data_IF_444790770995
#
_entry.id   IF_444790770995
#
_cell.length_a   1.000
_cell.length_b   1.000
_cell.length_c   1.000
_cell.angle_alpha   90.00
_cell.angle_beta   90.00
_cell.angle_gamma   90.00
#
_symmetry.space_group_name_H-M   'P 1'
#
loop_
_entity.id
_entity.type
_entity.pdbx_description
1 polymer ?
#
# COMPACT_ATOMS: atom_id res chain seq x y z
N UNK A 1 14.06 23.31 9.30
CA UNK A 1 12.95 22.88 8.87
C UNK A 1 12.61 23.00 7.31
N UNK A 2 12.18 21.63 6.64
CA UNK A 2 12.37 21.42 5.89
C UNK A 2 11.53 22.65 5.01
N UNK A 3 11.99 22.93 3.44
CA UNK A 3 11.18 23.90 2.93
C UNK A 3 9.74 23.79 2.50
N UNK A 4 8.91 24.77 2.65
CA UNK A 4 7.72 24.96 2.84
C UNK A 4 7.44 25.31 0.54
N UNK A 5 6.51 24.45 0.46
CA UNK A 5 6.04 24.18 -1.23
C UNK A 5 4.93 24.66 -1.42
N UNK A 6 4.40 25.40 -2.03
CA UNK A 6 3.62 25.71 -2.61
C UNK A 6 2.43 25.07 -3.71
N UNK A 7 1.71 24.32 -3.58
CA UNK A 7 0.90 23.76 -4.64
C UNK A 7 -0.74 24.00 -4.53
N UNK A 8 -0.98 23.89 -6.27
CA UNK A 8 -2.35 24.05 -6.60
C UNK A 8 -3.16 22.55 -5.75
N UNK A 9 -4.57 23.11 -5.66
CA UNK A 9 -5.26 22.00 -5.02
C UNK A 9 -5.32 20.93 -6.17
N UNK A 10 -5.45 21.40 -7.33
CA UNK A 10 -4.95 20.20 -8.84
C UNK A 10 -3.86 19.17 -8.60
N UNK A 11 -2.62 20.27 -8.44
CA UNK A 11 -1.71 19.41 -8.37
C UNK A 11 -1.33 18.02 -7.24
N UNK A 12 -2.02 18.56 -6.16
CA UNK A 12 -1.67 18.20 -4.60
C UNK A 12 -2.52 16.89 -4.86
N UNK A 13 -4.02 16.84 -5.33
CA UNK A 13 -4.85 15.78 -5.80
C UNK A 13 -4.39 15.01 -6.65
N UNK A 14 -3.21 15.37 -8.17
CA UNK A 14 -2.87 14.47 -8.67
C UNK A 14 -1.86 13.37 -7.80
N UNK A 15 -0.97 14.30 -7.04
CA UNK A 15 0.10 13.52 -6.19
C UNK A 15 -0.74 12.51 -5.43
N UNK A 16 -1.07 12.85 -4.82
CA UNK A 16 -1.85 11.97 -4.04
C UNK A 16 -2.71 10.63 -4.26
N UNK A 17 -3.18 10.91 -5.77
CA UNK A 17 -3.52 9.88 -5.91
C UNK A 17 -2.83 8.59 -7.17
N UNK A 18 -1.69 9.67 -7.61
CA UNK A 18 -0.22 8.82 -7.73
C UNK A 18 0.25 8.00 -6.52
N UNK A 19 0.71 8.72 -5.13
CA UNK A 19 0.70 8.19 -4.50
C UNK A 19 0.25 6.28 -4.38
N UNK A 20 -1.39 6.82 -3.97
CA UNK A 20 -1.99 5.50 -4.12
C UNK A 20 -1.99 4.69 -5.67
N UNK A 21 -1.96 4.53 -6.45
CA UNK A 21 -1.53 4.33 -7.72
C UNK A 21 -0.60 3.53 -7.69
N UNK A 22 0.54 4.29 -7.01
CA UNK A 22 2.33 4.10 -7.27
C UNK A 22 2.46 2.90 -6.05
N UNK A 23 1.48 2.46 -4.61
CA UNK A 23 1.91 2.02 -3.75
C UNK A 23 0.96 0.02 -4.46
N UNK A 24 -0.52 0.50 -4.93
CA UNK A 24 -0.75 -0.27 -5.25
C UNK A 24 -0.13 -1.17 -6.66
N UNK A 25 0.97 -0.69 -7.35
CA UNK A 25 1.26 -1.01 -8.55
C UNK A 25 2.77 -1.85 -8.06
N UNK A 26 2.99 -1.22 -6.84
CA UNK A 26 4.14 -1.57 -6.21
C UNK A 26 4.06 -3.00 -5.54
N UNK A 27 3.23 -2.94 -4.65
CA UNK A 27 2.27 -3.99 -4.26
C UNK A 27 2.58 -5.32 -5.14
N UNK A 28 1.44 -4.87 -6.49
CA UNK A 28 1.55 -6.22 -8.18
C UNK A 28 2.79 -6.46 -8.18
N UNK A 29 3.42 -5.46 -8.26
CA UNK A 29 4.91 -5.68 -8.91
C UNK A 29 5.73 -6.52 -7.95
N UNK A 30 5.76 -6.27 -6.77
CA UNK A 30 6.95 -7.39 -5.85
C UNK A 30 5.94 -8.13 -5.65
N UNK A 31 4.86 -8.33 -5.66
CA UNK A 31 3.79 -10.02 -5.06
C UNK A 31 4.67 -11.13 -5.40
N UNK A 32 4.53 -11.31 -7.02
CA UNK A 32 5.38 -12.28 -7.68
C UNK A 32 6.90 -13.08 -6.89
N UNK A 33 7.67 -12.42 -6.17
CA UNK A 33 9.05 -12.51 -5.58
C UNK A 33 9.23 -12.46 -3.88
N UNK A 34 7.68 -12.41 -3.67
CA UNK A 34 8.06 -12.42 -2.19
C UNK A 34 8.55 -13.52 -1.87
N UNK A 35 9.25 -13.40 -0.67
CA UNK A 35 10.31 -14.38 -0.01
C UNK A 35 10.52 -15.65 -0.56
N UNK A 36 11.11 -15.09 -2.44
CA UNK A 36 11.51 -15.69 -3.02
C UNK A 36 13.72 -16.02 -3.19
N UNK A 37 13.98 -15.22 -2.78
CA UNK A 37 15.06 -14.58 -3.19
C UNK A 37 16.12 -14.19 -1.49
N UNK A 38 15.32 -14.97 -0.52
CA UNK A 38 16.19 -14.17 0.87
C UNK A 38 17.36 -14.39 0.83
N UNK A 39 17.75 -13.27 1.36
CA UNK A 39 19.59 -13.21 1.55
C UNK A 39 20.14 -13.13 0.14
N UNK A 40 19.32 -12.38 -0.71
CA UNK A 40 20.30 -12.02 -1.93
C UNK A 40 19.62 -11.24 -2.53
N UNK A 41 19.68 -10.00 -3.48
CA UNK A 41 19.06 -9.36 -4.38
C UNK A 41 19.06 -9.65 -5.82
N UNK A 42 17.37 -9.73 -6.09
CA UNK A 42 16.91 -9.84 -7.50
C UNK A 42 18.05 -9.54 -8.65
N UNK A 43 18.42 -10.41 -9.19
CA UNK A 43 19.07 -10.09 -10.64
C UNK A 43 18.50 -9.44 -11.58
N UNK A 44 18.68 -8.73 -12.75
CA UNK A 44 18.19 -8.37 -13.66
C UNK A 44 17.65 -9.10 -14.66
N UNK A 45 18.43 -10.68 -14.61
CA UNK A 45 18.05 -11.89 -15.14
C UNK A 45 16.56 -12.63 -15.34
N UNK A 46 15.81 -12.19 -14.18
CA UNK A 46 14.66 -12.61 -13.38
C UNK A 46 13.61 -11.44 -13.50
N UNK A 47 12.76 -11.93 -14.87
CA UNK A 47 12.06 -11.17 -15.04
C UNK A 47 10.64 -11.09 -14.39
N UNK A 48 9.85 -9.80 -13.99
CA UNK A 48 8.65 -9.65 -13.33
C UNK A 48 7.91 -9.38 -14.56
N UNK A 49 6.89 -10.39 -15.08
CA UNK A 49 5.75 -10.42 -15.59
C UNK A 49 4.86 -9.23 -15.88
N UNK A 50 4.91 -8.24 -16.31
CA UNK A 50 4.30 -7.20 -15.89
C UNK A 50 3.30 -6.96 -17.00
N UNK A 51 1.55 -6.56 -17.16
CA UNK A 51 0.73 -6.52 -18.32
C UNK A 51 -0.59 -5.47 -17.14
N UNK A 52 -0.77 -4.57 -18.46
CA UNK A 52 -1.81 -3.41 -17.62
C UNK A 52 -2.89 -4.40 -17.25
N UNK A 53 -3.11 -5.79 -17.31
CA UNK A 53 -4.62 -6.27 -16.39
C UNK A 53 -3.86 -6.87 -15.03
N UNK A 54 -2.74 -7.07 -14.72
CA UNK A 54 -2.16 -7.43 -13.57
C UNK A 54 -2.31 -7.04 -12.25
N UNK A 55 -2.98 -5.65 -11.43
CA UNK A 55 -3.48 -5.31 -10.77
C UNK A 55 -4.85 -6.04 -10.92
N UNK A 56 -5.67 -5.77 -11.59
CA UNK A 56 -7.14 -6.34 -11.58
C UNK A 56 -6.73 -8.00 -11.24
N UNK A 57 -6.02 -8.59 -12.01
CA UNK A 57 -5.65 -10.20 -12.38
C UNK A 57 -5.27 -10.88 -10.26
N UNK A 58 -4.70 -9.74 -9.66
CA UNK A 58 -4.44 -10.35 -8.51
C UNK A 58 -5.21 -9.73 -7.46
N UNK A 59 -6.30 -8.53 -7.89
CA UNK A 59 -7.56 -8.32 -6.80
C UNK A 59 -8.46 -9.35 -7.24
N UNK A 60 -8.60 -9.98 -8.13
CA UNK A 60 -9.52 -11.23 -8.63
C UNK A 60 -9.12 -12.50 -8.17
N UNK A 61 -7.90 -12.63 -7.88
CA UNK A 61 -7.34 -14.08 -7.71
C UNK A 61 -6.93 -14.30 -6.23
N UNK A 62 -6.41 -13.17 -5.96
CA UNK A 62 -5.71 -13.39 -4.58
C UNK A 62 -5.33 -11.76 -4.22
N UNK A 63 -6.28 -11.04 -3.90
CA UNK A 63 -6.76 -10.21 -2.99
C UNK A 63 -5.89 -9.81 -2.11
N UNK A 64 -5.39 -11.05 -1.15
CA UNK A 64 -4.44 -10.88 -0.23
C UNK A 64 -3.21 -10.05 -0.38
N UNK A 65 -2.50 -10.43 -1.65
CA UNK A 65 -1.87 -9.36 -1.97
C UNK A 65 -1.57 -7.54 -1.13
N UNK A 66 -2.61 -7.32 -1.32
CA UNK A 66 -2.75 -6.16 -1.13
C UNK A 66 -2.86 -5.45 0.27
N UNK A 67 -2.76 -6.06 1.18
CA UNK A 67 -2.49 -5.86 2.96
C UNK A 67 -1.96 -4.65 3.32
N UNK A 68 -1.01 -4.23 2.51
CA UNK A 68 -0.31 -3.04 2.26
C UNK A 68 -1.04 -1.94 2.41
N UNK A 69 -1.83 -2.23 1.11
CA UNK A 69 -3.26 -1.48 0.96
C UNK A 69 -3.92 -0.83 2.08
N UNK A 70 -4.53 -2.23 2.65
CA UNK A 70 -5.65 -2.50 3.58
C UNK A 70 -5.03 -1.80 5.00
N UNK A 71 -3.67 -2.33 5.05
CA UNK A 71 -3.36 -1.17 6.25
C UNK A 71 -3.48 0.17 6.08
N UNK A 72 -2.89 1.08 4.92
CA UNK A 72 -3.59 2.45 4.80
C UNK A 72 -4.69 2.85 4.97
N UNK A 73 -5.76 2.27 4.20
CA UNK A 73 -7.05 2.37 4.59
C UNK A 73 -7.26 2.48 6.31
N UNK A 74 -6.60 1.24 6.60
CA UNK A 74 -7.40 1.40 8.66
C UNK A 74 -6.57 2.27 8.68
N UNK A 75 -5.49 2.97 8.91
CA UNK A 75 -5.25 4.08 9.13
C UNK A 75 -6.22 5.76 8.41
N UNK A 76 -6.05 5.90 7.49
CA UNK A 76 -7.30 6.64 6.82
C UNK A 76 -8.60 6.62 7.61
N UNK A 77 -9.11 5.67 7.94
CA UNK A 77 -10.68 5.35 8.42
C UNK A 77 -10.55 5.62 9.70
N UNK A 78 -9.30 5.64 10.68
CA UNK A 78 -8.98 5.97 12.01
C UNK A 78 -9.19 7.47 12.05
N UNK A 79 -8.37 8.38 11.56
CA UNK A 79 -8.37 9.69 11.17
C UNK A 79 -8.94 10.12 10.57
N UNK A 80 -10.15 9.97 9.42
CA UNK A 80 -11.61 10.45 9.72
C UNK A 80 -12.08 10.45 10.14
N UNK A 81 -12.63 9.52 11.06
CA UNK A 81 -13.20 9.10 12.39
C UNK A 81 -12.96 10.22 13.78
N UNK A 82 -11.29 10.58 14.13
CA UNK A 82 -10.98 10.72 15.13
C UNK A 82 -10.23 12.07 14.85
N UNK A 83 -9.67 11.98 13.61
CA UNK A 83 -8.82 13.27 13.64
C UNK A 83 -7.05 12.70 13.60
N UNK A 84 -6.22 13.42 13.41
CA UNK A 84 -4.92 13.18 13.31
C UNK A 84 -4.02 13.05 14.35
N UNK A 85 -5.13 13.53 15.51
CA UNK A 85 -4.11 13.19 17.01
C UNK A 85 -4.81 11.93 17.62
N UNK A 86 -5.66 11.24 16.99
CA UNK A 86 -6.15 9.91 17.27
C UNK A 86 -4.76 9.20 18.38
N UNK A 87 -5.73 8.14 19.33
CA UNK A 87 -4.43 7.81 20.15
C UNK A 87 -4.66 6.33 19.67
N UNK A 88 -3.29 6.20 19.86
CA UNK A 88 -2.77 4.74 19.25
C UNK A 88 -3.35 3.40 19.90
N UNK A 89 -4.36 3.50 20.78
CA UNK A 89 -4.93 2.29 20.95
C UNK A 89 -6.46 2.36 20.11
N UNK A 90 -6.75 3.28 19.40
CA UNK A 90 -7.86 3.49 18.16
C UNK A 90 -7.37 2.39 16.96
N UNK A 91 -5.88 2.92 16.19
CA UNK A 91 -5.44 2.19 15.51
C UNK A 91 -5.35 0.57 16.01
N UNK A 92 -4.85 0.30 17.27
CA UNK A 92 -4.84 -0.93 17.67
C UNK A 92 -6.35 -2.03 17.33
N UNK A 93 -7.65 -1.43 18.28
CA UNK A 93 -8.74 -1.59 17.77
C UNK A 93 -9.30 -2.18 16.31
N UNK A 94 -9.03 -1.10 15.45
CA UNK A 94 -9.02 -0.85 14.09
C UNK A 94 -8.60 -2.55 13.48
N UNK A 95 -6.92 -2.54 13.26
CA UNK A 95 -6.27 -3.49 13.52
C UNK A 95 -6.69 -4.76 13.89
N UNK A 96 -7.17 -4.96 15.21
CA UNK A 96 -7.61 -6.27 15.58
C UNK A 96 -8.87 -6.76 14.99
N UNK A 97 -9.68 -5.68 14.55
CA UNK A 97 -10.93 -6.17 14.18
C UNK A 97 -10.94 -5.78 12.52
N UNK A 98 -9.85 -5.64 12.29
CA UNK A 98 -9.96 -5.64 10.40
C UNK A 98 -10.57 -6.68 9.86
N UNK A 99 -11.72 -6.34 9.05
CA UNK A 99 -12.42 -7.70 8.04
C UNK A 99 -11.44 -8.20 7.27
N UNK A 100 -10.29 -8.12 6.64
CA UNK A 100 -8.84 -8.28 5.71
C UNK A 100 -7.72 -8.76 6.18
N UNK A 101 -7.02 -10.00 5.54
CA UNK A 101 -5.69 -10.01 6.11
C UNK A 101 -4.85 -8.85 6.12
N UNK A 102 -4.53 -8.82 7.40
CA UNK A 102 -3.51 -7.94 7.29
C UNK A 102 -1.57 -8.82 7.44
N UNK A 103 -1.25 -9.47 6.94
CA UNK A 103 -0.66 -10.22 6.95
C UNK A 103 1.05 -10.09 5.93
N UNK A 104 2.31 -10.99 6.40
CA UNK A 104 3.56 -10.69 5.72
C UNK A 104 4.13 -8.97 5.87
N UNK A 105 4.19 -8.54 7.23
CA UNK A 105 5.03 -7.44 7.77
C UNK A 105 6.36 -8.08 6.71
N UNK A 106 6.93 -7.18 5.73
CA UNK A 106 7.71 -6.72 4.73
C UNK A 106 8.35 -6.45 5.48
#
# INVERSE_FOLDING_TARGET
MPDTVTLTKETLKDKIKGGWAGKTIGCTYGGPVEFLYNGTMIQDYVPIIWNKDRVKWYYDNFPGLYDDIYVNLTFVEVFERLGLEAPADSFAIAFAHAPYPLWHAN
#
